data_IF_158844999721
#
_entry.id   IF_158844999721
#
_cell.length_a   1.000
_cell.length_b   1.000
_cell.length_c   1.000
_cell.angle_alpha   90.00
_cell.angle_beta   90.00
_cell.angle_gamma   90.00
#
_symmetry.space_group_name_H-M   'P 1'
#
loop_
_entity.id
_entity.type
_entity.pdbx_description
1 polymer ?
#
# COMPACT_ATOMS: atom_id res chain seq x y z
N UNK A 1 26.21 57.52 64.73
CA UNK A 1 25.43 58.46 63.95
C UNK A 1 24.61 58.04 62.90
N UNK A 2 23.46 57.76 62.83
CA UNK A 2 22.62 59.60 62.00
C UNK A 2 23.81 60.10 60.66
N UNK A 3 23.39 60.47 59.55
CA UNK A 3 21.67 60.78 59.16
C UNK A 3 22.30 60.44 57.53
N UNK A 4 21.19 60.51 56.57
CA UNK A 4 20.23 61.03 56.54
C UNK A 4 18.72 60.35 55.38
N UNK A 5 17.35 60.03 54.89
CA UNK A 5 16.76 59.98 54.21
C UNK A 5 17.37 60.51 52.73
N UNK A 6 16.79 59.99 51.28
CA UNK A 6 15.67 60.62 50.53
C UNK A 6 15.16 59.30 49.84
N UNK A 7 13.96 59.80 49.45
CA UNK A 7 12.90 59.06 48.62
C UNK A 7 12.32 59.61 47.45
N UNK A 8 11.89 58.97 46.48
CA UNK A 8 11.24 59.37 45.21
C UNK A 8 11.73 59.11 44.10
N UNK A 9 11.57 58.66 43.02
CA UNK A 9 9.85 58.45 42.53
C UNK A 9 9.98 57.38 41.60
N UNK A 10 8.85 56.35 41.87
CA UNK A 10 7.91 55.32 40.44
C UNK A 10 7.81 55.83 39.59
N UNK A 11 8.64 55.84 37.88
CA UNK A 11 7.90 55.56 37.20
C UNK A 11 8.76 54.99 35.90
N UNK A 12 7.75 54.11 35.32
CA UNK A 12 8.24 53.58 33.89
C UNK A 12 9.79 52.90 33.99
N UNK A 13 10.08 51.76 33.25
CA UNK A 13 8.95 51.07 31.61
C UNK A 13 9.19 49.22 32.52
N UNK A 14 8.23 48.73 32.22
CA UNK A 14 8.38 47.08 32.26
C UNK A 14 8.86 46.42 31.04
N UNK A 15 10.07 45.77 31.56
CA UNK A 15 10.48 44.42 30.34
C UNK A 15 9.60 43.30 31.35
N UNK A 16 8.36 42.67 30.80
CA UNK A 16 7.60 41.59 31.10
C UNK A 16 8.49 40.92 30.26
N UNK A 17 9.46 39.69 30.81
CA UNK A 17 10.07 39.00 29.94
C UNK A 17 9.27 37.68 29.33
N UNK A 18 8.37 38.22 28.67
CA UNK A 18 7.65 36.94 27.93
C UNK A 18 8.45 35.90 27.45
N UNK A 19 8.85 35.09 27.77
CA UNK A 19 9.42 34.13 26.87
C UNK A 19 8.39 33.05 26.50
N UNK A 20 7.54 33.81 24.69
CA UNK A 20 7.16 33.24 24.08
C UNK A 20 8.18 31.65 23.75
N UNK A 21 7.97 30.89 24.64
CA UNK A 21 8.00 29.40 24.16
C UNK A 21 7.28 29.30 22.46
N UNK A 22 7.86 29.55 21.49
CA UNK A 22 7.73 29.06 20.17
C UNK A 22 8.36 27.88 19.95
N UNK A 23 7.57 26.53 20.57
CA UNK A 23 7.02 25.40 20.34
C UNK A 23 7.29 25.60 19.19
N UNK A 24 8.04 25.61 18.18
CA UNK A 24 8.54 25.54 16.48
C UNK A 24 7.81 23.79 16.66
N UNK A 25 6.33 23.56 16.86
CA UNK A 25 5.75 22.38 16.14
C UNK A 25 6.33 22.26 14.41
N UNK A 26 7.47 21.47 14.83
CA UNK A 26 8.02 20.85 13.38
C UNK A 26 7.35 19.78 12.96
N UNK A 27 6.04 20.42 12.27
CA UNK A 27 5.12 19.77 11.32
C UNK A 27 6.03 19.10 10.42
N UNK A 28 6.69 18.09 10.54
CA UNK A 28 6.54 17.34 9.25
C UNK A 28 5.70 16.69 9.05
N UNK A 29 5.13 17.50 8.48
CA UNK A 29 4.54 17.37 6.82
C UNK A 29 6.02 17.32 5.95
N UNK A 30 6.86 16.09 6.22
CA UNK A 30 7.48 15.17 5.17
C UNK A 30 6.37 15.05 4.46
N UNK A 31 6.54 15.69 2.95
CA UNK A 31 6.27 14.88 1.78
C UNK A 31 6.26 14.05 1.53
N UNK A 32 5.29 13.10 1.36
CA UNK A 32 5.33 11.52 1.26
C UNK A 32 6.50 11.54 -0.09
N UNK A 33 7.67 11.12 -0.30
CA UNK A 33 8.61 11.22 -1.54
C UNK A 33 8.14 9.95 -2.09
N UNK A 34 7.41 10.65 -3.30
CA UNK A 34 7.04 9.52 -3.73
C UNK A 34 8.27 8.56 -4.72
N UNK A 35 8.06 6.84 -4.17
CA UNK A 35 9.68 6.63 -4.89
C UNK A 35 9.51 6.54 -6.36
N UNK A 36 10.69 6.73 -6.61
CA UNK A 36 11.27 6.49 -8.16
C UNK A 36 11.09 5.20 -8.54
N UNK A 37 10.94 3.95 -7.89
CA UNK A 37 11.29 2.79 -8.25
C UNK A 37 10.44 1.89 -6.69
N UNK A 38 10.11 1.03 -7.24
CA UNK A 38 9.53 -0.34 -6.05
C UNK A 38 9.50 -1.90 -6.43
N UNK A 39 9.71 -2.79 -5.33
CA UNK A 39 9.71 -3.81 -5.59
C UNK A 39 8.38 -4.51 -4.89
N UNK A 40 7.64 -5.91 -5.52
CA UNK A 40 7.18 -6.52 -4.55
C UNK A 40 7.78 -7.79 -4.61
N UNK A 41 7.77 -8.11 -3.38
CA UNK A 41 8.65 -9.52 -2.87
C UNK A 41 7.87 -10.76 -2.21
N UNK A 42 7.06 -11.66 -2.15
CA UNK A 42 6.73 -12.50 -1.50
C UNK A 42 7.80 -13.52 -1.07
N UNK A 43 8.77 -13.91 -1.88
CA UNK A 43 10.56 -14.85 -1.16
C UNK A 43 10.93 -14.47 0.09
N UNK A 44 11.39 -15.37 0.59
CA UNK A 44 12.34 -15.25 1.73
C UNK A 44 13.62 -15.12 1.74
N UNK A 45 13.89 -15.87 -0.02
CA UNK A 45 15.11 -15.89 0.03
C UNK A 45 16.48 -14.83 -0.05
N UNK A 46 16.27 -13.44 -0.33
CA UNK A 46 16.64 -12.02 -0.37
C UNK A 46 16.52 -11.64 0.66
N UNK A 47 17.55 -10.94 1.38
CA UNK A 47 17.36 -10.12 2.83
C UNK A 47 17.42 -8.41 2.10
N UNK A 48 17.69 -7.61 3.21
CA UNK A 48 17.73 -5.93 3.18
C UNK A 48 18.77 -5.88 2.23
N UNK A 49 19.86 -6.59 2.14
CA UNK A 49 21.08 -6.13 1.51
C UNK A 49 21.02 -6.23 -0.09
N UNK A 50 19.48 -7.03 -0.52
CA UNK A 50 19.06 -6.57 -1.65
C UNK A 50 18.17 -6.06 -1.66
N UNK A 51 16.66 -6.07 -1.13
CA UNK A 51 15.64 -5.38 -1.45
C UNK A 51 15.69 -3.42 -0.65
N UNK A 52 16.47 -3.58 -0.10
CA UNK A 52 17.26 -2.16 -0.04
C UNK A 52 17.46 -0.80 -1.10
N UNK A 53 17.89 -1.60 -2.08
CA UNK A 53 18.17 -0.67 -3.51
C UNK A 53 17.29 0.19 -3.85
N UNK A 54 15.71 -0.15 -4.07
CA UNK A 54 14.52 0.49 -4.09
C UNK A 54 13.96 1.39 -3.52
N UNK A 55 12.83 2.08 -3.37
CA UNK A 55 12.76 3.35 -2.74
C UNK A 55 11.66 2.70 -1.73
N UNK A 56 10.87 1.98 -2.53
CA UNK A 56 9.93 0.87 -1.58
C UNK A 56 9.90 0.09 -2.25
N UNK A 57 9.17 -0.67 -0.66
CA UNK A 57 9.49 -2.34 -0.84
C UNK A 57 7.89 -3.38 -0.30
N UNK A 58 7.10 -4.14 -0.88
CA UNK A 58 5.95 -4.63 -0.42
C UNK A 58 6.48 -5.81 -0.08
N UNK A 59 6.26 -6.81 1.07
CA UNK A 59 6.64 -8.12 1.41
C UNK A 59 5.42 -8.65 2.10
N UNK A 60 5.76 -10.05 2.16
CA UNK A 60 4.66 -10.45 2.41
C UNK A 60 4.19 -10.28 4.16
N UNK A 61 2.75 -10.26 4.95
CA UNK A 61 3.10 -9.81 6.07
C UNK A 61 3.21 -10.93 7.18
N UNK A 62 3.61 -11.47 6.69
CA UNK A 62 3.69 -13.02 8.09
C UNK A 62 5.30 -13.72 8.10
N UNK A 63 5.34 -13.97 6.57
CA UNK A 63 6.38 -14.67 5.94
C UNK A 63 7.58 -14.05 5.25
N UNK A 64 7.87 -12.60 6.12
CA UNK A 64 9.00 -11.84 5.18
C UNK A 64 10.56 -12.00 5.34
N UNK A 65 11.64 -11.73 4.59
CA UNK A 65 12.74 -11.16 5.01
C UNK A 65 13.06 -10.16 6.35
N UNK A 66 13.96 -10.18 6.97
CA UNK A 66 14.04 -9.23 8.18
C UNK A 66 13.65 -7.89 8.02
N UNK A 67 12.83 -7.22 8.64
CA UNK A 67 12.67 -5.58 7.88
C UNK A 67 13.43 -4.50 8.76
N UNK A 68 14.97 -4.81 8.61
CA UNK A 68 15.99 -3.77 8.80
C UNK A 68 15.85 -2.71 8.31
N UNK A 69 15.82 -1.86 9.47
CA UNK A 69 15.68 -0.08 9.12
C UNK A 69 17.04 0.73 9.76
N UNK A 70 18.38 0.32 9.59
CA UNK A 70 19.53 0.52 9.84
C UNK A 70 20.41 1.73 9.09
N UNK A 71 19.88 1.57 7.54
CA UNK A 71 20.27 2.46 6.35
C UNK A 71 19.90 3.35 6.56
N UNK A 72 20.94 4.53 6.14
CA UNK A 72 20.48 6.55 5.93
C UNK A 72 19.33 6.55 5.56
N UNK A 73 19.31 5.57 4.13
CA UNK A 73 18.28 5.49 3.24
C UNK A 73 17.15 4.04 3.35
N UNK A 74 16.43 3.64 4.27
CA UNK A 74 15.82 2.34 3.89
C UNK A 74 14.38 2.63 3.45
N UNK A 75 14.19 1.66 2.69
CA UNK A 75 12.63 1.56 1.72
C UNK A 75 11.54 2.27 2.31
N UNK A 76 10.34 2.50 2.40
CA UNK A 76 9.10 2.23 2.56
C UNK A 76 9.08 0.89 3.07
N UNK A 77 8.70 0.41 4.03
CA UNK A 77 8.45 -0.79 3.98
C UNK A 77 6.57 -0.88 4.04
N UNK A 78 6.19 -2.15 3.00
CA UNK A 78 4.51 -2.18 3.40
C UNK A 78 4.18 -3.67 3.35
N UNK A 79 3.47 -3.86 4.54
CA UNK A 79 3.30 -5.48 4.83
C UNK A 79 1.71 -5.72 3.75
N UNK A 80 2.10 -6.93 3.00
CA UNK A 80 0.40 -7.26 2.19
C UNK A 80 -0.02 -7.94 3.30
N UNK A 81 -1.32 -7.70 2.80
CA UNK A 81 -2.40 -8.27 3.10
C UNK A 81 -3.75 -8.51 2.50
N UNK A 82 -3.95 -9.85 2.11
CA UNK A 82 -5.13 -10.05 1.51
C UNK A 82 -6.67 -9.87 2.25
N UNK A 83 -7.83 -9.10 2.35
CA UNK A 83 -8.95 -8.43 2.84
C UNK A 83 -9.90 -8.80 1.69
N UNK A 84 -9.84 -9.72 0.42
CA UNK A 84 -11.01 -10.28 -0.25
C UNK A 84 -10.86 -11.69 0.51
N UNK A 85 -9.83 -12.34 0.46
CA UNK A 85 -9.58 -13.79 0.61
C UNK A 85 -8.92 -14.12 1.39
N UNK A 86 -8.82 -15.32 1.72
CA UNK A 86 -8.03 -16.36 2.83
C UNK A 86 -7.49 -17.64 2.03
N UNK A 87 -6.19 -17.32 2.22
CA UNK A 87 -5.52 -18.59 2.11
C UNK A 87 -5.43 -19.95 3.01
N UNK A 88 -5.85 -21.12 2.13
CA UNK A 88 -6.02 -22.37 3.09
C UNK A 88 -4.30 -21.98 4.01
N UNK A 89 -3.43 -22.68 3.74
CA UNK A 89 -1.72 -22.43 3.78
C UNK A 89 -2.03 -21.00 4.75
N UNK A 90 -2.41 -19.58 4.80
CA UNK A 90 -2.03 -19.18 5.43
C UNK A 90 -2.49 -18.84 6.71
N UNK A 91 -2.24 -17.86 7.67
CA UNK A 91 -2.43 -17.54 8.63
C UNK A 91 -3.29 -17.76 9.51
N UNK A 92 -4.16 -16.92 8.94
CA UNK A 92 -5.98 -16.89 9.07
C UNK A 92 -6.44 -18.45 8.69
N UNK A 93 -6.02 -19.16 7.75
CA UNK A 93 -7.01 -20.23 8.33
C UNK A 93 -8.05 -20.98 8.88
N UNK A 94 -6.94 -21.30 9.67
CA UNK A 94 -7.76 -21.86 11.27
C UNK A 94 -8.51 -21.09 12.08
N UNK A 95 -8.86 -19.98 11.97
CA UNK A 95 -9.43 -18.92 12.13
C UNK A 95 -10.91 -18.75 11.50
N UNK A 96 -10.90 -18.95 10.28
CA UNK A 96 -12.04 -18.61 9.19
C UNK A 96 -11.96 -19.78 8.45
N UNK A 97 -12.05 -21.37 8.62
CA UNK A 97 -11.84 -22.53 7.71
C UNK A 97 -13.97 -22.74 8.12
N UNK A 98 -14.07 -22.68 9.31
CA UNK A 98 -15.39 -23.24 9.36
C UNK A 98 -16.78 -22.40 9.86
N UNK A 99 -16.65 -20.95 8.75
CA UNK A 99 -17.25 -19.38 9.40
C UNK A 99 -18.30 -19.30 8.36
N UNK A 100 -19.31 -19.02 7.82
CA UNK A 100 -20.44 -18.29 6.98
C UNK A 100 -19.63 -17.77 5.95
N UNK A 101 -18.89 -16.91 6.54
CA UNK A 101 -18.22 -15.97 5.46
C UNK A 101 -16.83 -16.10 4.26
N UNK A 102 -17.04 -17.26 4.09
CA UNK A 102 -16.25 -18.36 2.94
C UNK A 102 -17.71 -18.74 2.37
N UNK A 103 -17.45 -18.03 0.92
CA UNK A 103 -18.60 -17.67 -0.25
C UNK A 103 -17.84 -18.89 -1.48
N UNK A 104 -16.63 -18.58 -1.82
CA UNK A 104 -16.25 -19.81 -3.06
C UNK A 104 -14.81 -19.50 -3.38
N UNK A 105 -14.41 -21.06 -3.66
CA UNK A 105 -12.74 -21.49 -3.77
C UNK A 105 -12.26 -20.84 -4.95
N UNK A 106 -11.25 -20.46 -4.71
CA UNK A 106 -10.39 -20.08 -5.82
C UNK A 106 -9.47 -20.66 -5.99
N UNK A 107 -9.81 -21.10 -7.16
CA UNK A 107 -8.53 -22.70 -7.14
C UNK A 107 -7.42 -22.40 -7.71
N UNK A 108 -6.62 -20.95 -8.24
CA UNK A 108 -5.63 -20.77 -8.67
C UNK A 108 -4.79 -20.30 -7.75
N UNK A 109 -5.03 -19.71 -6.65
CA UNK A 109 -4.59 -19.61 -5.35
C UNK A 109 -4.87 -20.32 -4.63
N UNK A 110 -5.23 -21.10 -4.11
CA UNK A 110 -6.09 -22.62 -3.37
C UNK A 110 -6.48 -21.79 -2.32
N UNK A 111 -7.28 -20.29 -2.01
CA UNK A 111 -7.80 -19.55 -1.67
C UNK A 111 -9.28 -19.46 -1.11
N UNK A 112 -10.16 -18.85 -0.20
CA UNK A 112 -11.45 -18.88 -0.23
C UNK A 112 -11.78 -17.19 -0.39
N UNK A 113 -12.84 -16.98 -1.18
CA UNK A 113 -13.19 -15.71 -1.07
C UNK A 113 -14.05 -14.94 -0.10
N UNK A 114 -13.71 -13.98 0.08
CA UNK A 114 -14.59 -13.36 1.56
C UNK A 114 -15.68 -12.46 1.35
N UNK A 115 -17.33 -12.76 1.95
CA UNK A 115 -18.08 -12.19 2.51
C UNK A 115 -17.68 -10.62 3.35
N UNK A 116 -17.26 -9.90 3.10
CA UNK A 116 -16.41 -8.64 3.54
C UNK A 116 -17.06 -7.71 4.02
N UNK A 117 -18.57 -8.02 3.96
CA UNK A 117 -19.56 -7.48 4.95
C UNK A 117 -19.68 -7.74 6.74
N UNK A 118 -19.04 -9.43 6.25
CA UNK A 118 -19.33 -10.14 7.81
C UNK A 118 -18.25 -9.31 8.81
N UNK A 119 -19.23 -9.01 10.49
CA UNK A 119 -18.57 -8.41 10.77
C UNK A 119 -17.24 -9.33 12.01
N UNK A 120 -17.41 -10.54 11.72
CA UNK A 120 -16.68 -11.59 12.07
C UNK A 120 -15.27 -11.31 11.62
N UNK A 121 -15.54 -11.30 9.82
CA UNK A 121 -13.68 -10.93 9.49
C UNK A 121 -13.16 -9.72 9.42
N UNK A 122 -14.67 -8.61 9.70
CA UNK A 122 -13.57 -7.37 9.67
C UNK A 122 -13.18 -7.53 11.47
N UNK A 123 -13.66 -8.22 12.15
CA UNK A 123 -13.23 -8.57 13.59
C UNK A 123 -11.54 -9.02 13.44
N UNK A 124 -11.83 -9.65 12.63
CA UNK A 124 -10.16 -11.06 12.52
C UNK A 124 -9.37 -9.55 11.92
N UNK A 125 -9.59 -8.62 10.72
CA UNK A 125 -8.75 -7.65 10.16
C UNK A 125 -8.50 -6.70 11.27
N UNK A 126 -9.43 -5.86 11.69
CA UNK A 126 -8.97 -4.85 12.46
C UNK A 126 -8.40 -5.35 13.60
N UNK A 127 -8.71 -6.14 14.39
CA UNK A 127 -7.95 -6.56 15.96
C UNK A 127 -7.07 -7.69 16.03
N UNK A 128 -6.89 -8.42 14.98
CA UNK A 128 -5.68 -9.13 14.68
C UNK A 128 -4.61 -9.18 13.66
N UNK A 129 -5.00 -9.15 12.43
CA UNK A 129 -4.28 -8.99 11.30
C UNK A 129 -3.77 -7.66 11.29
N UNK A 130 -4.05 -6.72 11.21
CA UNK A 130 -3.77 -5.23 10.59
C UNK A 130 -2.86 -4.85 11.78
N UNK A 131 -3.23 -5.09 13.08
CA UNK A 131 -2.04 -4.68 14.36
C UNK A 131 -0.69 -5.28 14.12
N UNK A 132 -1.20 -6.84 14.00
CA UNK A 132 0.37 -7.72 14.00
C UNK A 132 0.97 -7.09 12.68
N UNK A 133 0.56 -7.09 11.52
CA UNK A 133 1.63 -6.86 10.53
C UNK A 133 2.25 -5.38 10.95
N UNK A 134 1.42 -4.35 11.59
CA UNK A 134 2.12 -3.12 11.52
C UNK A 134 2.77 -3.04 12.92
N UNK A 135 2.89 -4.75 13.69
CA UNK A 135 3.96 -4.33 15.47
C UNK A 135 4.76 -4.31 14.47
N UNK A 136 5.43 -5.57 13.42
CA UNK A 136 6.54 -5.93 12.74
C UNK A 136 7.36 -4.75 12.68
N UNK A 137 6.88 -3.72 12.34
CA UNK A 137 7.36 -2.47 12.08
C UNK A 137 7.38 -1.77 10.51
N UNK A 138 6.24 -2.45 9.84
CA UNK A 138 6.18 -1.67 8.35
C UNK A 138 5.27 -0.48 8.53
N UNK A 139 6.16 0.49 7.74
CA UNK A 139 5.13 1.99 7.36
C UNK A 139 3.84 1.97 6.77
N UNK A 140 3.56 1.12 6.28
CA UNK A 140 2.33 0.82 5.73
C UNK A 140 1.84 -0.59 5.52
N UNK A 141 0.40 -0.49 4.71
CA UNK A 141 -0.08 -1.95 4.43
C UNK A 141 -0.52 -1.83 3.00
N UNK A 142 -0.35 -2.70 2.58
CA UNK A 142 -0.42 -3.18 0.79
C UNK A 142 -1.80 -4.05 0.85
N UNK A 143 -2.96 -3.69 0.38
CA UNK A 143 -4.14 -4.80 0.26
C UNK A 143 -4.29 -5.17 -0.58
N UNK A 144 -5.15 -6.08 -0.60
CA UNK A 144 -5.11 -6.76 -1.73
C UNK A 144 -6.18 -7.70 -1.68
N UNK A 145 -6.70 -8.43 -2.94
CA UNK A 145 -7.97 -9.45 -3.50
C UNK A 145 -9.52 -8.66 -3.08
N UNK A 146 -9.29 -7.26 -3.72
CA UNK A 146 -10.50 -6.44 -3.04
C UNK A 146 -11.62 -6.52 -4.03
N UNK A 147 -11.08 -7.20 -5.66
CA UNK A 147 -11.61 -7.26 -6.96
C UNK A 147 -12.51 -8.78 -6.87
N UNK A 148 -11.48 -9.76 -5.79
CA UNK A 148 -12.41 -10.87 -5.56
C UNK A 148 -13.47 -10.86 -4.80
N UNK A 149 -13.62 -10.21 -3.70
CA UNK A 149 -14.78 -10.06 -3.09
C UNK A 149 -15.94 -9.00 -3.73
N UNK A 150 -15.68 -7.65 -4.58
CA UNK A 150 -16.30 -7.33 -5.47
C UNK A 150 -16.58 -8.30 -6.74
N UNK A 151 -16.42 -9.33 -7.20
CA UNK A 151 -16.95 -10.57 -7.77
C UNK A 151 -17.78 -11.36 -7.44
N UNK A 152 -18.07 -11.10 -6.28
CA UNK A 152 -19.09 -12.16 -5.46
C UNK A 152 -20.60 -11.85 -5.93
N UNK A 153 -21.18 -10.34 -6.15
CA UNK A 153 -22.11 -9.92 -7.21
C UNK A 153 -22.25 -9.10 -7.76
N UNK A 154 -23.30 -9.46 -8.86
CA UNK A 154 -23.82 -8.32 -9.82
C UNK A 154 -24.66 -7.62 -9.09
N UNK A 155 -24.53 -6.20 -8.87
CA UNK A 155 -25.17 -5.47 -8.49
C UNK A 155 -25.61 -4.99 -6.88
N UNK A 156 -25.16 -5.67 -5.86
CA UNK A 156 -24.82 -5.89 -4.63
C UNK A 156 -24.13 -4.07 -3.69
N UNK A 157 -24.51 -3.00 -3.71
CA UNK A 157 -23.92 -1.87 -3.07
C UNK A 157 -23.17 -2.24 -1.73
N UNK A 158 -24.06 -3.28 -1.08
CA UNK A 158 -22.94 -3.39 0.26
C UNK A 158 -21.98 -3.75 0.36
N UNK A 159 -21.42 -4.71 -0.61
CA UNK A 159 -20.25 -4.96 -0.66
C UNK A 159 -19.23 -3.78 -1.23
N UNK A 160 -19.46 -2.86 -2.19
CA UNK A 160 -18.59 -1.49 -2.27
C UNK A 160 -18.83 -0.76 -1.35
N UNK A 161 -20.08 -0.77 -0.44
CA UNK A 161 -19.82 0.23 0.90
C UNK A 161 -18.95 -0.17 2.09
N UNK A 162 -19.36 -1.45 2.46
CA UNK A 162 -18.17 -2.50 3.18
C UNK A 162 -17.07 -2.33 2.78
N UNK A 163 -16.40 -2.29 1.71
CA UNK A 163 -15.18 -1.95 1.15
C UNK A 163 -14.58 -0.83 1.36
N UNK A 164 -15.97 0.15 0.73
CA UNK A 164 -15.11 1.60 1.29
C UNK A 164 -15.21 1.78 2.96
N UNK A 165 -15.88 1.43 3.44
CA UNK A 165 -16.29 1.40 5.08
C UNK A 165 -14.98 0.94 5.24
N UNK A 166 -14.37 -0.22 5.19
CA UNK A 166 -12.90 -0.69 5.81
C UNK A 166 -11.82 -0.01 4.70
N UNK A 167 -11.81 0.45 4.07
CA UNK A 167 -10.63 1.43 3.72
C UNK A 167 -10.47 2.67 4.70
N UNK A 168 -11.89 3.54 4.35
CA UNK A 168 -11.89 4.41 5.31
C UNK A 168 -11.34 4.22 6.62
N UNK A 169 -12.19 2.84 7.87
CA UNK A 169 -11.73 2.92 8.73
C UNK A 169 -10.39 2.87 8.70
N UNK A 170 -9.53 1.89 7.93
CA UNK A 170 -7.92 1.78 7.85
C UNK A 170 -7.17 3.00 7.99
N UNK A 171 -7.79 3.89 6.72
CA UNK A 171 -7.24 5.18 7.23
C UNK A 171 -7.49 6.42 8.72
N UNK A 172 -8.53 5.97 8.97
CA UNK A 172 -9.15 6.53 10.41
C UNK A 172 -8.41 6.16 11.43
N UNK A 173 -8.07 4.98 11.39
CA UNK A 173 -7.23 4.05 12.89
C UNK A 173 -5.84 4.37 12.52
N UNK A 174 -5.51 4.22 11.52
CA UNK A 174 -3.72 4.92 11.07
C UNK A 174 -3.39 5.79 10.14
N UNK A 175 -3.55 6.78 10.47
CA UNK A 175 -3.59 7.65 9.92
C UNK A 175 -2.29 8.45 9.14
N UNK A 176 -1.41 7.94 9.69
CA UNK A 176 0.19 8.33 9.32
C UNK A 176 0.78 7.01 8.53
N UNK A 177 -0.09 5.76 8.70
CA UNK A 177 0.32 4.91 7.86
C UNK A 177 0.55 4.81 6.72
N UNK A 178 0.94 4.81 5.61
CA UNK A 178 0.90 4.43 3.63
C UNK A 178 -0.32 3.38 4.06
N UNK A 179 -1.25 3.52 2.98
CA UNK A 179 -2.00 2.71 2.67
C UNK A 179 -2.16 2.85 1.26
N UNK A 180 -1.43 1.29 0.32
CA UNK A 180 -1.68 0.83 -0.71
C UNK A 180 -2.89 0.20 -1.26
N UNK A 181 -3.15 -0.15 -2.28
CA UNK A 181 -4.52 -0.89 -2.84
C UNK A 181 -4.00 -2.07 -3.80
N UNK A 182 -4.26 -2.93 -3.98
CA UNK A 182 -4.31 -3.64 -5.41
C UNK A 182 -5.41 -3.59 -6.05
N UNK A 183 -5.67 -3.10 -7.62
CA UNK A 183 -6.91 -3.21 -7.74
C UNK A 183 -7.87 -2.45 -6.81
N UNK A 184 -8.91 -2.90 -7.05
CA UNK A 184 -10.74 -2.53 -7.09
C UNK A 184 -10.82 -1.41 -7.39
N UNK A 185 -10.71 -1.14 -8.83
CA UNK A 185 -10.35 -0.34 -9.44
C UNK A 185 -11.93 0.18 -9.81
N UNK A 186 -13.18 -0.52 -9.76
CA UNK A 186 -14.50 -0.45 -10.31
C UNK A 186 -14.76 0.96 -9.00
N UNK A 187 -14.03 1.00 -7.64
CA UNK A 187 -14.59 1.36 -6.66
C UNK A 187 -13.49 2.73 -6.16
N UNK A 188 -12.63 2.50 -6.86
CA UNK A 188 -11.28 3.50 -6.71
C UNK A 188 -11.54 5.21 -6.22
N UNK A 189 -12.84 5.49 -7.62
CA UNK A 189 -13.12 7.02 -7.27
C UNK A 189 -13.27 7.33 -5.83
N UNK A 190 -14.27 5.89 -5.00
CA UNK A 190 -14.86 6.50 -3.69
C UNK A 190 -14.06 6.74 -2.42
N UNK A 191 -12.65 5.41 -3.12
CA UNK A 191 -11.47 5.35 -2.08
C UNK A 191 -10.48 5.78 -2.03
N UNK A 192 -9.95 6.72 -3.28
CA UNK A 192 -8.57 7.33 -3.70
C UNK A 192 -8.41 8.63 -2.34
N UNK A 193 -9.42 9.02 -1.92
CA UNK A 193 -9.17 9.96 -0.88
C UNK A 193 -8.51 9.19 0.41
N UNK A 194 -8.49 8.12 0.40
CA UNK A 194 -8.20 7.10 1.78
C UNK A 194 -7.08 6.50 1.37
N UNK A 195 -6.51 6.23 0.76
CA UNK A 195 -5.40 5.89 0.28
C UNK A 195 -3.83 6.40 -0.32
N UNK A 196 -2.22 6.00 -0.36
CA UNK A 196 -1.74 6.72 -0.94
C UNK A 196 -0.98 6.18 -1.79
N UNK A 197 -1.34 5.10 -2.47
CA UNK A 197 -0.84 4.08 -3.78
C UNK A 197 -1.85 3.44 -4.39
N UNK A 198 -2.13 3.62 -5.91
CA UNK A 198 -3.33 2.17 -6.02
C UNK A 198 -1.95 1.59 -6.78
N UNK A 199 -2.20 0.28 -7.07
CA UNK A 199 -1.39 -0.92 -8.20
C UNK A 199 -2.46 -1.25 -8.89
N UNK A 200 -2.15 -0.77 -10.19
CA UNK A 200 -2.79 -1.40 -11.33
C UNK A 200 -1.83 -2.96 -12.21
N UNK A 201 -2.82 -4.06 -11.85
CA UNK A 201 -1.58 -5.44 -12.25
C UNK A 201 -3.06 -5.77 -13.29
N UNK A 202 -2.70 -6.51 -14.08
CA UNK A 202 -1.80 -5.88 -15.26
C UNK A 202 -1.86 -5.00 -16.40
N UNK A 203 -0.89 -3.73 -16.17
CA UNK A 203 -1.10 -2.85 -17.35
C UNK A 203 -0.81 -3.09 -18.62
N UNK A 204 0.29 -3.93 -19.14
CA UNK A 204 0.80 -4.56 -19.92
C UNK A 204 1.39 -5.89 -20.12
N UNK A 205 1.44 -7.13 -18.92
CA UNK A 205 1.64 -8.34 -19.64
C UNK A 205 1.45 -8.65 -18.57
N UNK A 206 1.05 -10.20 -18.19
CA UNK A 206 0.65 -10.95 -17.37
C UNK A 206 0.81 -12.36 -17.30
N UNK A 207 0.69 -13.16 -16.38
CA UNK A 207 0.53 -14.63 -16.40
C UNK A 207 -0.77 -15.26 -17.29
N UNK A 208 -0.85 -15.86 -18.38
CA UNK A 208 -1.56 -16.72 -18.54
C UNK A 208 -1.75 -17.84 -18.46
N UNK A 209 -1.02 -18.68 -17.37
CA UNK A 209 -1.26 -19.99 -17.38
C UNK A 209 0.30 -20.68 -17.67
N UNK A 210 0.13 -21.93 -16.98
CA UNK A 210 1.80 -22.83 -17.93
C UNK A 210 1.23 -22.85 -19.46
N UNK A 211 0.51 -23.19 -19.85
CA UNK A 211 0.63 -23.20 -21.32
C UNK A 211 0.38 -21.92 -22.61
N UNK A 212 0.49 -20.75 -21.91
CA UNK A 212 0.57 -19.19 -22.45
C UNK A 212 1.70 -18.75 -22.34
N UNK A 213 2.18 -18.96 -20.94
CA UNK A 213 3.21 -18.52 -19.91
C UNK A 213 2.82 -16.97 -19.89
N UNK A 214 3.68 -15.91 -20.29
CA UNK A 214 3.82 -14.20 -20.62
C UNK A 214 3.21 -13.99 -21.57
N UNK A 215 1.86 -13.22 -21.38
CA UNK A 215 1.21 -12.29 -22.82
C UNK A 215 1.14 -11.03 -22.80
N UNK A 216 1.38 -10.31 -23.53
CA UNK A 216 0.50 -8.82 -23.48
C UNK A 216 -1.51 -8.77 -22.94
N UNK A 217 -1.36 -7.78 -22.15
CA UNK A 217 -2.83 -7.22 -21.84
C UNK A 217 -3.33 -6.47 -23.55
N UNK A 218 -4.35 -6.38 -23.45
CA UNK A 218 -5.47 -6.19 -24.72
C UNK A 218 -5.67 -4.65 -24.76
N UNK A 219 -5.37 -3.97 -26.01
CA UNK A 219 -5.82 -2.39 -26.03
C UNK A 219 -7.00 -1.99 -25.29
N UNK A 220 -7.87 -2.94 -24.92
CA UNK A 220 -9.56 -2.16 -24.34
C UNK A 220 -9.15 -2.39 -23.27
N UNK A 221 -8.69 -3.41 -22.46
CA UNK A 221 -8.25 -3.67 -21.17
C UNK A 221 -7.50 -2.76 -20.49
N UNK A 222 -6.58 -2.26 -21.27
CA UNK A 222 -4.89 -1.33 -21.39
C UNK A 222 -6.28 0.14 -21.32
N UNK A 223 -7.37 0.48 -21.93
CA UNK A 223 -7.74 1.48 -22.05
C UNK A 223 -8.88 1.97 -20.79
N UNK A 224 -9.30 0.41 -20.15
CA UNK A 224 -10.36 0.69 -19.40
C UNK A 224 -9.24 1.04 -18.11
N UNK A 225 -8.05 0.29 -17.79
CA UNK A 225 -7.24 0.47 -16.78
C UNK A 225 -7.06 1.61 -16.25
N UNK A 226 -6.47 2.23 -17.65
CA UNK A 226 -6.25 3.93 -17.68
C UNK A 226 -7.37 4.91 -17.22
N UNK A 227 -8.53 4.67 -17.71
CA UNK A 227 -9.73 5.35 -17.24
C UNK A 227 -10.08 5.03 -15.88
N UNK A 228 -9.88 4.46 -15.37
CA UNK A 228 -9.93 3.83 -14.00
C UNK A 228 -8.86 4.57 -12.66
N UNK A 229 -7.82 4.87 -13.23
CA UNK A 229 -6.62 5.40 -13.02
C UNK A 229 -6.74 6.90 -12.80
N UNK A 230 -7.36 7.04 -13.94
CA UNK A 230 -7.40 9.31 -14.22
C UNK A 230 -8.55 9.04 -13.12
N UNK A 231 -9.71 8.41 -13.21
CA UNK A 231 -10.94 8.63 -11.86
C UNK A 231 -10.42 8.86 -10.59
N UNK A 232 -9.36 8.21 -10.56
CA UNK A 232 -8.55 7.96 -8.88
C UNK A 232 -8.11 9.55 -8.78
N UNK A 233 -6.98 9.83 -9.83
CA UNK A 233 -6.38 11.09 -9.74
C UNK A 233 -7.50 12.16 -9.48
N UNK A 234 -8.80 12.09 -10.08
CA UNK A 234 -9.93 13.21 -10.42
C UNK A 234 -9.79 13.46 -8.94
N UNK A 235 -9.79 12.37 -8.41
CA UNK A 235 -10.66 12.53 -6.57
C UNK A 235 -8.99 12.88 -5.81
N UNK A 236 -7.80 12.12 -5.72
CA UNK A 236 -6.79 12.76 -5.10
C UNK A 236 -5.24 12.96 -6.12
N UNK A 237 -5.34 13.99 -6.49
CA UNK A 237 -4.23 14.57 -7.53
C UNK A 237 -2.85 14.15 -6.99
N UNK A 238 -2.92 13.83 -5.82
CA UNK A 238 -1.71 13.35 -5.25
C UNK A 238 -1.25 11.57 -5.33
N UNK A 239 -2.56 10.57 -5.62
CA UNK A 239 -2.73 9.53 -5.45
C UNK A 239 -1.06 8.78 -6.41
N UNK A 240 -0.45 8.19 -6.07
CA UNK A 240 0.57 6.88 -7.05
C UNK A 240 0.33 5.89 -7.48
N UNK A 241 0.42 5.86 -9.05
CA UNK A 241 -0.30 4.77 -9.49
C UNK A 241 1.12 3.68 -9.47
N UNK A 242 1.26 2.62 -8.85
CA UNK A 242 1.98 1.41 -9.03
C UNK A 242 1.68 0.98 -10.48
N UNK A 243 2.68 0.32 -10.97
CA UNK A 243 2.17 -1.00 -12.03
C UNK A 243 2.78 -1.61 -11.72
N UNK A 244 2.44 -3.55 -11.63
CA UNK A 244 2.81 -4.80 -11.74
C UNK A 244 2.40 -5.49 -13.14
N UNK A 245 3.32 -5.84 -13.69
CA UNK A 245 3.33 -6.39 -14.91
C UNK A 245 4.27 -7.65 -14.81
N UNK A 246 3.95 -8.73 -16.04
CA UNK A 246 4.69 -9.84 -15.63
C UNK A 246 5.49 -10.33 -16.81
N UNK A 247 6.59 -10.74 -16.37
CA UNK A 247 7.51 -11.23 -17.56
C UNK A 247 8.37 -13.04 -17.04
N UNK A 248 8.90 -13.72 -17.94
CA UNK A 248 9.98 -14.20 -17.55
C UNK A 248 11.12 -14.11 -17.19
N UNK A 249 12.05 -14.67 -16.61
CA UNK A 249 13.56 -13.95 -16.93
C UNK A 249 14.02 -13.75 -17.97
N UNK A 250 14.28 -14.73 -18.85
CA UNK A 250 14.48 -14.34 -20.63
C UNK A 250 13.63 -13.32 -21.36
N UNK A 251 12.66 -12.45 -21.32
CA UNK A 251 11.70 -11.67 -21.68
C UNK A 251 12.03 -10.56 -21.03
N UNK A 252 13.39 -10.10 -21.35
CA UNK A 252 13.86 -8.85 -20.70
C UNK A 252 12.82 -7.94 -21.96
N UNK A 253 12.70 -8.21 -23.31
CA UNK A 253 12.18 -6.95 -24.20
C UNK A 253 10.56 -7.08 -23.32
N UNK A 254 9.87 -7.92 -23.03
CA UNK A 254 9.05 -7.85 -22.77
C UNK A 254 8.65 -6.47 -20.99
N UNK A 255 9.45 -7.23 -20.65
CA UNK A 255 9.63 -5.76 -19.69
C UNK A 255 10.28 -4.55 -19.34
N UNK A 256 10.91 -4.57 -20.77
CA UNK A 256 11.49 -3.29 -20.88
C UNK A 256 10.15 -2.41 -21.82
N UNK A 257 9.53 -3.07 -22.22
CA UNK A 257 8.32 -2.26 -22.88
C UNK A 257 6.86 -2.17 -21.68
N UNK A 258 6.58 -2.96 -20.80
CA UNK A 258 5.99 -2.57 -19.76
C UNK A 258 6.58 -1.68 -19.00
N UNK A 259 7.90 -1.89 -18.48
CA UNK A 259 8.14 -0.14 -17.69
C UNK A 259 8.60 0.80 -18.87
N UNK A 260 8.94 0.96 -20.30
CA UNK A 260 8.80 1.94 -20.76
C UNK A 260 7.14 2.70 -21.46
N UNK A 261 6.26 1.50 -21.21
CA UNK A 261 4.89 2.04 -21.23
C UNK A 261 4.12 2.79 -20.51
N UNK A 262 4.34 2.39 -18.43
CA UNK A 262 4.24 2.95 -17.71
C UNK A 262 4.92 4.01 -17.20
N UNK A 263 6.12 4.14 -17.49
CA UNK A 263 6.96 5.30 -17.20
C UNK A 263 6.46 6.51 -17.92
N UNK A 264 6.08 6.58 -19.49
CA UNK A 264 5.76 7.45 -20.29
C UNK A 264 3.58 8.09 -19.51
N UNK A 265 3.29 7.48 -18.73
CA UNK A 265 2.09 7.88 -18.23
C UNK A 265 2.39 8.51 -16.78
N UNK A 266 3.47 8.50 -16.43
CA UNK A 266 3.99 8.94 -14.87
C UNK A 266 3.73 7.73 -13.67
N UNK A 267 3.71 7.28 -14.12
CA UNK A 267 3.27 5.82 -13.42
C UNK A 267 4.72 4.81 -12.63
N UNK A 268 4.76 4.36 -11.77
CA UNK A 268 5.65 3.58 -11.14
C UNK A 268 6.00 2.54 -11.55
N UNK A 269 6.75 1.49 -12.01
CA UNK A 269 6.07 0.24 -12.31
C UNK A 269 7.22 -1.00 -12.08
N UNK A 270 6.81 -2.26 -11.53
CA UNK A 270 7.95 -3.13 -11.25
C UNK A 270 7.15 -4.33 -12.47
N UNK A 271 8.10 -5.12 -12.50
CA UNK A 271 8.05 -6.58 -12.96
C UNK A 271 8.95 -7.36 -13.07
N UNK A 272 7.88 -8.36 -12.45
CA UNK A 272 8.47 -9.84 -11.91
C UNK A 272 7.98 -11.01 -12.47
N UNK A 273 8.43 -12.23 -12.14
CA UNK A 273 7.93 -13.05 -12.34
C UNK A 273 6.14 -13.20 -11.71
N UNK A 274 5.17 -14.49 -11.86
CA UNK A 274 3.81 -14.08 -11.01
C UNK A 274 4.33 -14.84 -9.72
N UNK A 275 4.77 -15.49 -9.55
CA UNK A 275 5.57 -15.70 -7.78
C UNK A 275 5.95 -15.08 -7.04
N UNK A 276 6.07 -13.98 -7.47
CA UNK A 276 6.74 -12.70 -6.78
C UNK A 276 7.84 -13.22 -5.95
N UNK A 277 8.72 -14.38 -6.63
CA UNK A 277 9.80 -14.98 -5.88
C UNK A 277 11.60 -14.69 -5.81
N UNK A 278 10.99 -13.76 -7.20
CA UNK A 278 12.58 -13.29 -7.48
C UNK A 278 12.21 -11.97 -7.43
N UNK A 279 13.99 -11.23 -7.81
CA UNK A 279 13.52 -9.72 -7.62
C UNK A 279 14.37 -9.35 -9.11
N UNK A 280 13.92 -8.52 -9.82
CA UNK A 280 14.19 -8.03 -11.11
C UNK A 280 15.31 -6.34 -11.09
N UNK A 281 15.83 -6.46 -11.62
CA UNK A 281 16.69 -5.18 -11.32
C UNK A 281 16.08 -4.18 -12.27
N UNK A 282 15.30 -4.28 -13.56
CA UNK A 282 15.40 -3.71 -14.74
C UNK A 282 14.71 -2.27 -14.46
N UNK A 283 13.90 -1.40 -13.42
CA UNK A 283 13.50 -0.42 -12.83
C UNK A 283 14.83 0.42 -12.07
N UNK A 284 15.56 -0.61 -11.31
CA UNK A 284 16.84 0.62 -10.79
C UNK A 284 18.18 0.81 -12.20
N UNK A 285 17.53 1.77 -12.82
CA UNK A 285 17.77 2.83 -13.73
C UNK A 285 17.11 3.58 -14.60
N UNK A 286 17.91 4.95 -14.70
CA UNK A 286 17.16 5.84 -14.73
C UNK A 286 15.33 6.36 -14.95
#
# INVERSE_FOLDING_TARGET
>A
MAKTLLRISSRLFGIFLILLLMSISVSGHDKIIKPRNWLCYYGTTFGPEIYSKFDMVVLDGYNHPPLEKTYQNYPILLGYLSIGEVDVDGPFWKLAKDKSYLVRKNEFWDSWIIDIRSPDWQQLIFKTAIPYILSQGFDGLFLDTLDSSLSLVEGNEGIENALQGIIRKIKQNYPDKIITVNRGLPVLSKIAKYIDFILIEDLYSYYAGDKKGYIKVDTEAQKMLLHYAEEGLKVNPNLGILTLDYAANDQIDLALEAISYSRKKGFIPYVSTYELDQIFFYTLGN
#
